data_IF_218067041409
#
_entry.id   IF_218067041409
#
_cell.length_a   1.000
_cell.length_b   1.000
_cell.length_c   1.000
_cell.angle_alpha   90.00
_cell.angle_beta   90.00
_cell.angle_gamma   90.00
#
_symmetry.space_group_name_H-M   'P 1'
#
loop_
_entity.id
_entity.type
_entity.pdbx_description
1 polymer ?
#
# COMPACT_ATOMS: atom_id res chain seq x y z
N UNK A 1 -18.39 -29.65 5.74
CA UNK A 1 -18.22 -30.10 4.93
C UNK A 1 -18.87 -31.77 5.16
N UNK A 2 -19.52 -32.84 4.21
CA UNK A 2 -19.26 -33.81 4.18
C UNK A 2 -17.98 -34.81 4.14
N UNK A 3 -17.83 -35.88 5.06
CA UNK A 3 -16.61 -36.50 4.94
C UNK A 3 -16.38 -37.25 3.57
N UNK A 4 -17.01 -37.97 2.62
CA UNK A 4 -16.61 -37.88 1.45
C UNK A 4 -16.04 -37.06 0.51
N UNK A 5 -16.61 -35.42 0.79
CA UNK A 5 -16.04 -34.80 -0.27
C UNK A 5 -14.25 -34.39 0.46
N UNK A 6 -14.15 -34.18 1.80
CA UNK A 6 -13.12 -34.23 2.18
C UNK A 6 -11.49 -35.15 1.85
N UNK A 7 -12.12 -36.69 1.42
CA UNK A 7 -11.87 -37.79 1.31
C UNK A 7 -11.35 -37.52 -0.16
N UNK A 8 -12.22 -37.17 -1.08
CA UNK A 8 -12.27 -36.72 -2.33
C UNK A 8 -10.73 -35.46 -2.32
N UNK A 9 -10.78 -34.65 -1.81
CA UNK A 9 -10.19 -33.36 -2.31
C UNK A 9 -8.75 -34.07 -1.40
N UNK A 10 -8.77 -34.64 -0.04
CA UNK A 10 -6.92 -35.17 0.33
C UNK A 10 -6.22 -36.00 -0.80
N UNK A 11 -7.25 -37.22 -1.39
CA UNK A 11 -6.98 -37.78 -2.29
C UNK A 11 -6.28 -37.24 -3.53
N UNK A 12 -6.95 -36.24 -4.23
CA UNK A 12 -6.55 -35.17 -4.87
C UNK A 12 -5.11 -34.22 -4.99
N UNK A 13 -5.24 -33.83 -3.57
CA UNK A 13 -3.61 -33.11 -2.83
C UNK A 13 -2.69 -34.24 -2.67
N UNK A 14 -2.72 -35.34 -2.52
CA UNK A 14 -1.73 -36.14 -1.89
C UNK A 14 -1.22 -36.82 -3.50
N UNK A 15 -2.37 -36.79 -4.78
CA UNK A 15 -2.03 -37.10 -5.60
C UNK A 15 -0.40 -36.13 -6.94
N UNK A 16 -0.88 -35.19 -6.24
CA UNK A 16 0.29 -34.19 -6.52
C UNK A 16 1.37 -33.64 -5.87
N UNK A 17 2.90 -34.02 -6.53
CA UNK A 17 3.83 -34.23 -5.74
C UNK A 17 4.43 -32.58 -4.91
N UNK A 18 3.74 -32.11 -4.71
CA UNK A 18 3.97 -30.58 -3.89
C UNK A 18 3.99 -30.54 -2.46
N UNK A 19 4.63 -29.95 -2.05
CA UNK A 19 4.94 -29.83 -0.62
C UNK A 19 4.16 -28.40 0.06
N UNK A 20 3.85 -28.80 0.83
CA UNK A 20 2.57 -28.01 1.70
C UNK A 20 3.22 -26.63 2.13
N UNK A 21 3.00 -25.53 1.59
CA UNK A 21 3.54 -24.31 2.02
C UNK A 21 2.90 -23.54 3.17
N UNK A 22 3.89 -23.31 4.26
CA UNK A 22 3.44 -22.63 5.52
C UNK A 22 2.69 -21.19 5.72
N UNK A 23 1.37 -21.23 6.04
CA UNK A 23 0.35 -20.17 5.65
C UNK A 23 1.13 -18.53 6.01
N UNK A 24 2.38 -18.48 6.71
CA UNK A 24 2.85 -17.05 6.37
C UNK A 24 3.44 -16.81 5.02
N UNK A 25 4.31 -17.96 4.58
CA UNK A 25 4.81 -18.16 3.31
C UNK A 25 4.12 -17.81 1.90
N UNK A 26 2.84 -18.86 1.95
CA UNK A 26 1.28 -18.39 1.09
C UNK A 26 1.08 -17.10 0.91
N UNK A 27 0.71 -16.37 2.43
CA UNK A 27 0.56 -14.90 2.59
C UNK A 27 1.72 -13.78 2.19
N UNK A 28 3.03 -14.13 2.04
CA UNK A 28 3.78 -13.47 1.23
C UNK A 28 3.65 -13.45 0.27
N UNK A 29 3.18 -14.63 -0.97
CA UNK A 29 2.74 -14.60 -2.06
C UNK A 29 1.95 -13.99 -2.27
N UNK A 30 0.97 -14.15 -1.89
CA UNK A 30 -0.62 -13.56 -1.67
C UNK A 30 -0.80 -11.64 -1.77
N UNK A 31 0.25 -11.52 -0.94
CA UNK A 31 0.38 -9.83 -0.83
C UNK A 31 1.80 -9.50 -1.55
N UNK A 32 2.21 -10.34 -2.38
CA UNK A 32 3.40 -9.77 -3.58
C UNK A 32 2.19 -9.61 -5.14
N UNK A 33 1.35 -10.69 -5.27
CA UNK A 33 0.42 -10.85 -5.87
C UNK A 33 -0.33 -9.21 -5.93
N UNK A 34 -1.32 -8.83 -4.92
CA UNK A 34 -2.16 -7.41 -4.45
C UNK A 34 -1.31 -6.57 -4.63
N UNK A 35 0.24 -6.36 -3.96
CA UNK A 35 0.98 -5.45 -4.23
C UNK A 35 1.21 -5.08 -6.08
N UNK A 36 1.99 -5.75 -6.83
CA UNK A 36 1.90 -5.77 -8.08
C UNK A 36 0.14 -5.16 -8.63
N UNK A 37 -0.76 -5.81 -8.15
CA UNK A 37 -2.08 -5.31 -8.87
C UNK A 37 -2.49 -4.16 -8.51
N UNK A 38 -2.01 -3.33 -7.06
CA UNK A 38 -2.25 -2.21 -6.38
C UNK A 38 -1.54 -1.00 -6.93
N UNK A 39 -0.04 -1.86 -7.42
CA UNK A 39 1.16 -0.58 -7.39
C UNK A 39 2.17 -0.74 -8.56
N UNK A 40 2.12 -1.96 -9.55
CA UNK A 40 2.81 -2.19 -10.38
C UNK A 40 4.07 -3.14 -9.95
N UNK A 41 4.43 -3.00 -8.55
CA UNK A 41 5.82 -3.53 -7.99
C UNK A 41 5.36 -4.07 -7.05
N UNK A 42 5.80 -5.60 -6.90
CA UNK A 42 5.72 -6.08 -4.88
C UNK A 42 7.74 -5.95 -4.19
N UNK A 43 8.38 -4.89 -5.06
CA UNK A 43 9.89 -4.75 -4.50
C UNK A 43 10.02 -4.14 -3.29
N UNK A 44 8.76 -3.72 -2.42
CA UNK A 44 9.01 -2.95 -1.20
C UNK A 44 8.84 -4.14 0.02
N UNK A 45 8.59 -5.14 -0.69
CA UNK A 45 8.57 -6.59 0.05
C UNK A 45 9.64 -6.55 0.50
N UNK A 46 10.44 -6.16 -0.19
CA UNK A 46 11.80 -6.88 -0.12
C UNK A 46 12.05 -7.04 1.47
N UNK A 47 12.72 -8.19 1.92
CA UNK A 47 12.99 -8.43 3.43
C UNK A 47 12.10 -8.48 4.45
N UNK A 48 10.67 -8.33 4.11
CA UNK A 48 9.66 -8.49 4.75
C UNK A 48 9.09 -9.50 5.00
N UNK A 49 8.85 -10.04 6.41
CA UNK A 49 7.96 -10.88 6.87
C UNK A 49 6.76 -10.95 6.93
N UNK A 50 5.83 -11.71 6.93
CA UNK A 50 4.48 -11.66 7.81
C UNK A 50 4.08 -12.22 9.22
N UNK A 51 3.96 -11.38 9.87
CA UNK A 51 3.42 -11.29 11.76
C UNK A 51 1.85 -10.97 11.81
N UNK A 52 2.41 -11.31 12.96
CA UNK A 52 0.07 -10.50 13.26
C UNK A 52 -0.60 -12.16 13.29
N UNK A 53 -1.97 -12.04 13.41
CA UNK A 53 -2.87 -13.10 13.52
C UNK A 53 -4.12 -12.37 12.53
N UNK A 54 -4.77 -13.52 12.01
CA UNK A 54 -5.90 -12.96 11.14
C UNK A 54 -6.76 -12.15 11.96
N UNK A 55 -7.56 -11.07 11.01
CA UNK A 55 -7.47 -11.21 9.63
C UNK A 55 -6.97 -10.25 9.26
N UNK A 56 -6.03 -9.24 10.12
CA UNK A 56 -5.49 -8.37 9.96
C UNK A 56 -3.96 -8.19 9.98
N UNK A 57 -3.07 -9.46 8.87
CA UNK A 57 -1.79 -9.58 9.13
C UNK A 57 -0.74 -8.61 9.16
N UNK A 58 0.28 -8.18 9.56
CA UNK A 58 0.84 -7.44 9.62
C UNK A 58 2.77 -8.02 9.06
N UNK A 59 3.15 -7.03 8.08
CA UNK A 59 4.46 -7.04 7.51
C UNK A 59 5.70 -5.65 8.15
N UNK A 60 6.54 -7.40 8.51
CA UNK A 60 7.51 -7.14 9.73
C UNK A 60 9.05 -6.73 8.60
N UNK A 61 9.54 -5.63 9.60
CA UNK A 61 11.14 -5.44 8.75
C UNK A 61 11.88 -5.88 9.97
N UNK A 62 12.04 -7.14 10.22
CA UNK A 62 13.11 -7.96 11.82
C UNK A 62 11.79 -7.62 12.50
N UNK A 63 11.71 -6.82 13.74
CA UNK A 63 11.26 -6.88 15.08
C UNK A 63 9.91 -5.47 14.50
N UNK A 64 10.22 -4.81 13.24
CA UNK A 64 9.72 -3.37 13.11
C UNK A 64 8.31 -3.91 12.16
N UNK A 65 6.99 -3.38 12.98
CA UNK A 65 5.65 -3.00 12.04
C UNK A 65 6.22 -2.08 11.26
N UNK A 66 5.83 -2.24 9.65
CA UNK A 66 5.92 -1.27 8.04
C UNK A 66 4.91 -1.37 7.52
N UNK A 67 3.84 -1.74 7.44
CA UNK A 67 2.88 -1.86 7.07
C UNK A 67 1.75 -2.84 7.47
N UNK A 68 0.62 -2.74 7.01
CA UNK A 68 -0.68 -3.68 7.88
C UNK A 68 -1.73 -4.31 6.40
N UNK A 69 -2.40 -5.41 6.71
CA UNK A 69 -2.99 -5.75 5.55
C UNK A 69 -4.68 -5.39 5.71
N UNK A 70 -5.35 -4.52 5.61
CA UNK A 70 -6.43 -3.97 5.81
C UNK A 70 -7.66 -5.09 4.73
N UNK A 71 -8.01 -6.11 5.25
CA UNK A 71 -9.00 -6.79 4.35
C UNK A 71 -10.40 -6.45 3.82
N UNK A 72 -10.99 -5.77 4.67
CA UNK A 72 -12.19 -4.80 4.44
C UNK A 72 -12.27 -3.96 3.04
N UNK A 73 -11.05 -3.28 3.40
CA UNK A 73 -10.95 -2.42 2.58
C UNK A 73 -9.78 -2.92 1.16
N UNK A 74 -9.33 -3.71 0.94
CA UNK A 74 -8.81 -4.30 0.20
C UNK A 74 -7.17 -3.41 0.21
N UNK A 75 -6.71 -3.18 1.12
CA UNK A 75 -5.43 -2.37 1.20
C UNK A 75 -3.80 -2.43 2.16
N UNK A 76 -3.49 -2.05 1.64
CA UNK A 76 -2.33 -2.11 2.55
C UNK A 76 -1.92 -0.35 3.74
N UNK A 77 -2.11 -0.58 4.44
CA UNK A 77 -2.10 0.94 5.57
C UNK A 77 -0.15 0.79 5.64
N UNK A 78 0.56 1.60 5.06
CA UNK A 78 2.47 2.03 5.48
C UNK A 78 1.71 2.09 7.08
N UNK A 79 3.28 2.36 7.53
CA UNK A 79 3.86 3.24 8.81
C UNK A 79 4.95 4.32 8.04
N UNK A 80 5.03 5.29 8.73
CA UNK A 80 5.90 6.92 8.67
C UNK A 80 7.05 5.89 8.09
N UNK A 81 7.50 4.51 8.68
CA UNK A 81 9.34 4.41 8.34
C UNK A 81 9.64 3.90 7.02
N UNK A 82 8.26 3.51 6.37
CA UNK A 82 8.45 2.44 5.15
C UNK A 82 8.38 3.66 3.93
N UNK A 83 8.09 4.70 3.98
CA UNK A 83 7.80 5.79 2.63
C UNK A 83 9.25 6.14 1.77
N UNK A 84 10.23 6.05 2.69
CA UNK A 84 11.50 6.15 1.60
C UNK A 84 11.88 5.28 0.94
N UNK A 85 11.31 3.70 1.38
CA UNK A 85 11.14 2.49 0.83
C UNK A 85 10.33 2.42 -0.57
N UNK A 86 9.51 2.88 -0.07
CA UNK A 86 7.98 2.88 -1.07
C UNK A 86 8.47 4.07 -2.27
N UNK A 87 9.15 4.92 -1.91
CA UNK A 87 9.60 6.23 -3.00
C UNK A 87 10.91 5.55 -3.69
N UNK A 88 11.80 4.86 -3.59
CA UNK A 88 13.36 4.16 -3.66
C UNK A 88 12.37 3.07 -4.92
N UNK A 89 11.32 2.49 -4.59
CA UNK A 89 10.84 1.29 -5.48
C UNK A 89 9.89 1.64 -6.50
N UNK A 90 9.41 2.78 -6.22
CA UNK A 90 8.44 3.52 -6.85
C UNK A 90 6.91 2.73 -6.78
N UNK A 91 6.78 2.46 -5.73
CA UNK A 91 5.81 1.99 -5.47
C UNK A 91 4.51 2.65 -5.21
N UNK A 92 4.79 3.93 -4.66
CA UNK A 92 3.44 4.59 -3.95
C UNK A 92 4.00 6.50 -5.06
N UNK A 93 2.73 6.74 -5.69
CA UNK A 93 3.24 8.04 -6.93
C UNK A 93 3.23 9.04 -6.33
N UNK A 94 4.03 10.20 -6.48
CA UNK A 94 4.49 11.52 -5.61
C UNK A 94 3.32 12.10 -6.70
N UNK A 95 3.10 13.25 -5.34
CA UNK A 95 2.15 14.57 -5.71
C UNK A 95 3.97 15.75 -5.45
N UNK A 96 3.79 16.76 -5.74
CA UNK A 96 4.65 18.02 -5.44
C UNK A 96 3.50 19.30 -5.00
N UNK A 97 4.28 19.49 -3.22
CA UNK A 97 3.33 20.96 -3.27
C UNK A 97 4.36 21.75 -2.98
N UNK A 98 3.42 22.94 -3.12
CA UNK A 98 4.34 24.57 -3.05
C UNK A 98 4.75 24.79 -2.03
N UNK A 99 5.23 26.31 -1.95
CA UNK A 99 5.36 26.92 -0.72
C UNK A 99 6.07 26.99 0.33
N UNK A 100 6.79 27.74 1.10
CA UNK A 100 7.72 27.48 2.61
C UNK A 100 7.55 27.24 3.59
N UNK A 101 6.36 27.32 3.93
CA UNK A 101 6.09 26.94 5.26
C UNK A 101 5.73 25.69 5.41
N UNK A 102 5.78 24.99 6.60
CA UNK A 102 6.07 23.28 7.34
C UNK A 102 4.27 22.98 6.70
N UNK A 103 4.39 21.84 5.87
CA UNK A 103 2.81 21.36 5.84
C UNK A 103 2.11 21.25 6.78
N UNK A 104 1.16 21.55 7.01
CA UNK A 104 -0.01 21.51 8.02
C UNK A 104 -1.34 20.72 7.02
N UNK A 105 -2.28 20.50 7.87
CA UNK A 105 -3.41 19.76 7.67
C UNK A 105 -3.36 18.75 6.03
N UNK A 106 -4.85 18.98 5.49
CA UNK A 106 -4.58 17.83 4.34
C UNK A 106 -3.80 18.96 3.10
N UNK A 107 -4.67 18.36 2.22
CA UNK A 107 -3.57 18.49 0.56
C UNK A 107 -5.06 19.35 -0.25
N UNK A 108 -4.73 20.71 -0.61
CA UNK A 108 -5.98 21.41 -1.63
C UNK A 108 -5.43 21.46 -2.58
N UNK A 109 -6.45 21.68 -3.87
CA UNK A 109 -5.62 22.61 -5.41
C UNK A 109 -4.93 23.54 -5.00
N UNK A 110 -4.88 24.58 -4.37
CA UNK A 110 -4.16 25.58 -4.17
C UNK A 110 -2.57 25.12 -3.93
N UNK A 111 -1.97 24.26 -3.33
CA UNK A 111 -0.93 23.78 -3.17
C UNK A 111 -0.52 23.11 -3.87
N UNK A 112 -0.96 22.66 -4.86
CA UNK A 112 -0.18 21.46 -5.65
C UNK A 112 0.37 22.02 -7.18
N UNK A 113 1.72 21.48 -7.07
CA UNK A 113 2.69 22.19 -8.64
C UNK A 113 2.14 21.45 -9.25
N UNK A 114 2.66 19.58 -9.09
CA UNK A 114 2.45 18.61 -10.01
C UNK A 114 1.71 17.80 -9.49
N UNK A 115 0.99 16.59 -10.20
CA UNK A 115 0.46 15.43 -9.69
C UNK A 115 0.06 14.88 -10.95
N UNK A 116 0.04 13.31 -10.76
CA UNK A 116 -0.48 12.59 -11.70
C UNK A 116 -1.90 12.86 -11.93
N UNK A 117 -2.63 12.82 -13.86
CA UNK A 117 -3.77 13.04 -13.80
C UNK A 117 -4.39 11.94 -13.72
N UNK A 118 -4.46 10.99 -13.67
CA UNK A 118 -5.28 9.92 -13.40
C UNK A 118 -4.98 8.88 -11.73
N UNK A 119 -4.28 9.54 -10.88
CA UNK A 119 -5.38 9.70 -9.05
C UNK A 119 -6.77 9.11 -9.47
N UNK A 120 -6.70 7.77 -8.34
CA UNK A 120 -7.84 7.13 -8.34
C UNK A 120 -8.10 7.80 -6.47
N UNK A 121 -9.79 8.11 -6.57
CA UNK A 121 -9.95 8.39 -4.57
C UNK A 121 -9.78 6.75 -4.11
N UNK A 122 -8.80 7.42 -2.68
CA UNK A 122 -8.69 6.10 -1.77
C UNK A 122 -6.88 5.80 -2.02
N UNK A 123 -6.62 6.00 -2.92
CA UNK A 123 -5.21 6.00 -3.57
C UNK A 123 -4.20 6.46 -2.52
N UNK A 124 -2.95 6.00 -2.33
CA UNK A 124 -2.31 6.59 -1.05
C UNK A 124 -0.78 7.31 -2.15
N UNK A 125 -0.97 8.65 -2.09
CA UNK A 125 0.38 9.61 -2.27
C UNK A 125 1.78 10.21 -1.53
N UNK A 126 2.95 9.76 -2.03
CA UNK A 126 3.90 10.54 -1.50
C UNK A 126 3.89 11.88 -1.27
N UNK A 127 3.91 12.54 -0.48
CA UNK A 127 4.09 13.90 -1.05
C UNK A 127 5.50 14.54 -0.61
N UNK A 128 5.63 15.48 -1.85
CA UNK A 128 6.97 15.61 -2.25
C UNK A 128 7.10 17.55 -2.07
N UNK A 129 8.44 18.14 -1.82
CA UNK A 129 8.48 19.52 -2.21
C UNK A 129 10.07 19.21 -2.11
N UNK A 130 10.02 20.20 -3.24
CA UNK A 130 11.65 20.85 -3.38
C UNK A 130 12.65 19.20 -3.99
N UNK A 131 12.02 18.54 -4.36
CA UNK A 131 12.26 17.12 -4.48
C UNK A 131 12.36 16.19 -3.14
N UNK A 132 12.42 16.93 -1.87
CA UNK A 132 12.25 16.06 -1.02
C UNK A 132 11.12 15.36 -0.85
N UNK A 133 11.12 14.17 0.34
CA UNK A 133 10.00 13.76 0.20
C UNK A 133 9.43 13.97 1.82
N UNK A 134 8.30 14.57 2.08
CA UNK A 134 8.00 15.27 3.30
C UNK A 134 6.55 14.46 4.20
N UNK A 135 6.26 13.37 3.47
CA UNK A 135 4.90 12.53 3.93
C UNK A 135 4.35 11.62 3.11
N UNK A 136 3.03 11.00 3.22
CA UNK A 136 2.11 10.66 2.43
C UNK A 136 0.43 11.40 2.62
N UNK A 137 0.26 11.24 1.67
CA UNK A 137 -1.41 11.69 1.68
C UNK A 137 -2.64 10.68 1.12
N UNK A 138 -3.46 10.64 1.37
CA UNK A 138 -4.96 9.70 0.76
C UNK A 138 -5.91 10.81 -0.37
N UNK A 139 -5.63 10.26 -1.41
CA UNK A 139 -6.45 11.05 -2.16
C UNK A 139 -7.74 11.21 -1.83
N UNK A 140 -8.76 11.89 -2.08
CA UNK A 140 -10.11 12.40 -1.77
C UNK A 140 -10.72 12.81 -3.36
N UNK A 141 -9.97 12.84 -4.23
CA UNK A 141 -10.71 13.99 -5.04
C UNK A 141 -10.04 12.71 -6.55
N UNK A 142 -10.51 12.58 -7.45
CA UNK A 142 -10.72 12.18 -8.99
C UNK A 142 -9.57 12.77 -9.53
N UNK A 143 -8.87 12.25 -10.81
CA UNK A 143 -7.37 12.78 -10.76
C UNK A 143 -7.65 14.12 -11.71
N UNK A 144 -9.11 14.20 -12.63
CA UNK A 144 -9.35 15.20 -13.36
C UNK A 144 -9.21 16.72 -12.25
N UNK A 145 -9.83 16.28 -10.69
CA UNK A 145 -9.88 17.76 -9.98
C UNK A 145 -8.63 18.22 -9.70
N UNK A 146 -7.70 17.16 -9.36
CA UNK A 146 -5.83 17.74 -9.27
C UNK A 146 -5.77 18.72 -10.19
N UNK A 147 -6.20 18.60 -11.40
CA UNK A 147 -5.89 19.58 -12.54
C UNK A 147 -6.46 20.96 -12.94
N UNK A 148 -6.68 21.66 -11.63
CA UNK A 148 -7.53 23.32 -11.51
C UNK A 148 -9.15 23.21 -10.56
N UNK A 149 -8.95 21.89 -10.16
CA UNK A 149 -10.46 21.91 -9.65
C UNK A 149 -10.55 22.54 -8.21
N UNK A 150 -11.58 22.85 -7.09
CA UNK A 150 -11.37 23.61 -6.06
C UNK A 150 -11.48 22.87 -4.97
N UNK A 151 -11.35 22.67 -3.56
CA UNK A 151 -10.99 22.04 -2.83
C UNK A 151 -10.23 21.25 -2.49
N UNK A 152 -10.74 20.15 -1.35
CA UNK A 152 -9.52 19.09 -0.80
C UNK A 152 -9.05 18.16 -1.12
N UNK A 153 -8.11 17.98 -1.69
CA UNK A 153 -7.32 16.50 -2.74
C UNK A 153 -7.19 15.49 -2.09
N UNK A 154 -6.59 15.60 -0.97
CA UNK A 154 -6.48 14.58 -0.37
C UNK A 154 -6.15 14.69 1.21
N UNK A 155 -6.40 13.54 2.02
CA UNK A 155 -6.44 13.50 3.49
C UNK A 155 -5.00 13.20 3.76
N UNK A 156 -4.35 13.94 4.43
CA UNK A 156 -2.76 13.70 5.22
C UNK A 156 -2.88 12.67 6.05
N UNK A 157 -1.83 11.38 5.38
CA UNK A 157 -2.12 10.29 6.99
C UNK A 157 -0.73 10.12 7.60
N UNK A 158 0.60 10.59 6.99
CA UNK A 158 1.83 10.80 7.61
C UNK A 158 2.87 11.82 7.25
N UNK A 159 3.77 12.39 8.38
CA UNK A 159 4.38 13.50 7.82
C UNK A 159 5.93 13.32 8.73
N UNK A 160 7.06 13.37 8.14
CA UNK A 160 8.11 13.34 8.12
C UNK A 160 9.16 13.88 8.69
#
# INVERSE_FOLDING_TARGET
SSKAACDVLREAVESVSGKSIPEKKYLRHAFASLSRWQFGTDAWLEDLHVGGKPPRWMLMRGKQHVAQWHPEVGRFSFTKSILPKLRETGTLREIEIGGDAPWKGDIFAPMVITAPSDLKIGEEVLVIRNGELIGSARCKAAGWEWNGGIGRLAKSQHRL
#
